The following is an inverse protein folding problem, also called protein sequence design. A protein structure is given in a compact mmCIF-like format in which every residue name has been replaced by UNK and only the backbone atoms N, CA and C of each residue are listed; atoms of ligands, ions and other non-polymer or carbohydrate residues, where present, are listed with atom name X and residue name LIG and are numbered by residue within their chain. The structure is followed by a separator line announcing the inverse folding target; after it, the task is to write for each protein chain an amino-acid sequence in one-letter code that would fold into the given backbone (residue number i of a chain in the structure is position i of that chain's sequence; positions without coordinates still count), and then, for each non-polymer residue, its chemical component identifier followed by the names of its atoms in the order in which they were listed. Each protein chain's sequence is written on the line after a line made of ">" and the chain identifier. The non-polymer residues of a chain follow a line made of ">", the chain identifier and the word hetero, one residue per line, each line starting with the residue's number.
data_IF_458954190512
#
_entry.id   IF_458954190512
#
_cell.length_a   1.000
_cell.length_b   1.000
_cell.length_c   1.000
_cell.angle_alpha   90.00
_cell.angle_beta   90.00
_cell.angle_gamma   90.00
#
_symmetry.space_group_name_H-M   'P 1'
#
loop_
_entity.id
_entity.type
_entity.pdbx_description
1 polymer ?
#
# COMPACT_ATOMS: atom_id res chain seq x y z
N UNK A 1 -39.34 -45.66 -10.60
CA UNK A 1 -39.50 -43.88 -11.39
C UNK A 1 -38.35 -43.68 -10.08
N UNK A 2 -37.00 -43.47 -9.87
CA UNK A 2 -36.59 -43.28 -8.75
C UNK A 2 -35.09 -43.11 -9.44
N UNK A 3 -33.84 -42.47 -9.03
CA UNK A 3 -32.58 -41.71 -8.60
C UNK A 3 -31.36 -42.69 -9.31
N UNK A 4 -30.86 -41.37 -9.92
CA UNK A 4 -29.30 -40.87 -9.45
C UNK A 4 -28.39 -40.17 -10.71
N UNK A 5 -28.55 -38.84 -9.90
CA UNK A 5 -27.53 -38.10 -10.46
C UNK A 5 -25.96 -38.77 -10.79
N UNK A 6 -25.24 -38.08 -12.03
CA UNK A 6 -23.90 -38.57 -12.04
C UNK A 6 -23.18 -37.20 -11.57
N UNK A 7 -22.70 -36.88 -10.41
CA UNK A 7 -21.85 -36.25 -9.81
C UNK A 7 -20.50 -36.27 -10.61
N UNK A 8 -19.99 -35.30 -11.24
CA UNK A 8 -18.25 -35.65 -12.06
C UNK A 8 -17.61 -34.73 -10.49
N UNK A 9 -16.88 -35.39 -10.23
CA UNK A 9 -15.40 -35.33 -9.17
C UNK A 9 -14.33 -34.56 -10.40
N UNK A 10 -14.27 -32.91 -10.13
CA UNK A 10 -12.85 -32.37 -10.53
C UNK A 10 -12.10 -31.81 -9.39
N UNK A 11 -11.22 -32.78 -9.37
CA UNK A 11 -10.10 -32.43 -8.30
C UNK A 11 -9.45 -32.00 -8.56
N UNK A 12 -9.41 -30.29 -7.93
CA UNK A 12 -8.26 -29.53 -7.95
C UNK A 12 -7.01 -29.50 -7.00
N UNK A 13 -5.82 -29.41 -7.79
CA UNK A 13 -4.63 -30.41 -7.22
C UNK A 13 -4.11 -28.61 -6.66
N UNK A 14 -4.31 -28.47 -5.38
CA UNK A 14 -3.28 -28.06 -4.66
C UNK A 14 -2.05 -27.77 -4.91
N UNK A 15 -1.07 -27.39 -5.31
CA UNK A 15 0.28 -27.53 -4.95
C UNK A 15 1.06 -26.61 -4.30
N UNK A 16 1.03 -27.38 -2.85
CA UNK A 16 1.47 -26.47 -1.93
C UNK A 16 2.87 -26.28 -2.25
N UNK A 17 3.57 -25.33 -2.24
CA UNK A 17 5.11 -25.32 -2.12
C UNK A 17 5.91 -25.79 -1.21
N UNK A 18 5.68 -27.05 -0.41
CA UNK A 18 6.91 -27.55 0.98
C UNK A 18 8.15 -27.48 0.20
N UNK A 19 8.52 -26.19 1.26
CA UNK A 19 10.65 -26.76 1.13
C UNK A 19 10.78 -27.95 2.04
N UNK A 20 10.84 -28.97 1.87
CA UNK A 20 10.99 -30.12 2.46
C UNK A 20 12.41 -29.99 3.01
N UNK A 21 12.11 -29.88 4.75
CA UNK A 21 13.60 -29.84 5.44
C UNK A 21 13.41 -31.41 5.37
N UNK A 22 14.81 -31.98 5.19
CA UNK A 22 14.88 -33.75 5.21
C UNK A 22 15.36 -33.40 7.04
N UNK A 23 14.88 -34.45 7.89
CA UNK A 23 15.53 -34.53 9.34
C UNK A 23 15.92 -35.69 9.22
N UNK A 24 17.53 -35.66 9.05
CA UNK A 24 19.12 -36.07 9.06
C UNK A 24 19.30 -36.44 10.62
N UNK A 25 19.01 -37.34 11.30
CA UNK A 25 19.44 -37.58 12.27
C UNK A 25 21.19 -37.30 13.15
N UNK A 26 21.35 -36.34 13.68
CA UNK A 26 23.39 -36.23 13.86
C UNK A 26 23.16 -36.24 15.07
N UNK A 27 24.03 -36.73 16.17
CA UNK A 27 24.02 -36.40 17.15
C UNK A 27 24.37 -35.13 18.21
N UNK A 28 23.91 -35.29 19.14
CA UNK A 28 24.16 -33.81 19.96
C UNK A 28 25.01 -33.92 20.95
N UNK A 29 26.38 -32.80 20.49
CA UNK A 29 27.25 -32.12 20.37
C UNK A 29 26.71 -31.10 22.10
N UNK A 30 27.06 -31.80 22.85
CA UNK A 30 26.76 -30.14 24.09
C UNK A 30 27.32 -29.17 24.20
N UNK A 31 27.63 -27.74 23.58
CA UNK A 31 28.27 -26.86 23.84
C UNK A 31 27.82 -25.67 24.84
N UNK A 32 27.96 -25.73 25.68
CA UNK A 32 27.73 -24.75 26.96
C UNK A 32 27.60 -23.46 26.01
N UNK A 33 26.12 -22.37 26.74
CA UNK A 33 26.02 -21.07 26.12
C UNK A 33 27.04 -20.03 26.67
N UNK A 34 28.03 -20.10 25.10
CA UNK A 34 28.39 -18.62 25.90
C UNK A 34 27.59 -17.54 25.53
N UNK A 35 27.59 -16.98 26.93
CA UNK A 35 27.16 -15.91 26.62
C UNK A 35 27.02 -14.96 25.94
N UNK A 36 25.65 -14.55 24.67
CA UNK A 36 25.49 -13.87 23.93
C UNK A 36 26.33 -12.39 24.38
N UNK A 37 26.65 -12.04 24.10
CA UNK A 37 26.75 -10.21 23.59
C UNK A 37 25.14 -9.54 23.43
N UNK A 38 24.54 -9.42 24.25
CA UNK A 38 23.63 -8.44 23.70
C UNK A 38 23.85 -7.36 22.96
N UNK A 39 23.09 -7.93 21.69
CA UNK A 39 23.44 -6.93 20.67
C UNK A 39 23.09 -5.80 21.25
N UNK A 40 23.95 -4.49 21.37
CA UNK A 40 23.64 -3.41 21.54
C UNK A 40 22.68 -2.82 20.48
N UNK A 41 21.74 -2.55 21.19
CA UNK A 41 20.47 -1.90 20.22
C UNK A 41 21.06 -0.67 19.52
N UNK A 42 21.21 -1.01 18.19
CA UNK A 42 21.77 0.03 17.35
C UNK A 42 20.95 1.28 17.29
N UNK A 43 21.91 2.19 17.34
CA UNK A 43 21.52 3.27 17.42
C UNK A 43 20.83 3.87 16.73
N UNK A 44 20.11 4.24 16.52
CA UNK A 44 18.88 5.25 15.68
C UNK A 44 19.71 5.65 14.64
N UNK A 45 19.17 5.42 13.42
CA UNK A 45 19.67 5.94 12.55
C UNK A 45 19.13 7.50 12.26
N UNK A 46 20.09 8.65 12.98
CA UNK A 46 19.85 9.98 12.28
C UNK A 46 19.77 10.54 11.09
N UNK A 47 19.58 9.46 9.82
CA UNK A 47 19.18 9.98 8.56
C UNK A 47 17.84 10.21 8.47
N UNK A 48 17.04 9.56 9.56
CA UNK A 48 15.51 9.74 9.19
C UNK A 48 14.71 10.78 10.29
N UNK A 49 15.47 11.33 10.40
CA UNK A 49 15.16 12.61 11.38
C UNK A 49 15.80 14.13 10.94
N UNK A 50 14.92 14.32 10.54
CA UNK A 50 15.24 16.20 10.55
C UNK A 50 16.06 16.93 11.75
N UNK A 51 17.46 17.50 11.69
CA UNK A 51 17.68 18.03 12.73
C UNK A 51 18.08 19.10 12.35
N UNK A 52 17.99 19.71 11.23
CA UNK A 52 18.27 21.38 10.46
C UNK A 52 17.77 22.28 11.58
N UNK A 53 18.47 23.87 11.57
CA UNK A 53 17.91 24.56 12.18
C UNK A 53 17.13 25.45 12.09
N UNK A 54 16.74 25.21 10.48
CA UNK A 54 15.37 25.87 10.22
C UNK A 54 13.82 25.46 10.43
N UNK A 55 12.92 25.89 10.98
CA UNK A 55 11.96 25.05 10.83
C UNK A 55 11.42 24.63 8.95
N UNK A 56 10.54 23.08 8.79
CA UNK A 56 10.59 22.91 8.01
C UNK A 56 9.64 23.48 7.26
N UNK A 57 8.73 24.27 7.92
CA UNK A 57 8.20 24.91 7.19
C UNK A 57 8.69 26.46 5.90
N UNK A 58 9.70 26.62 6.27
CA UNK A 58 10.69 27.36 5.16
C UNK A 58 11.35 27.06 4.09
N UNK A 59 10.85 25.49 3.84
CA UNK A 59 11.26 24.35 2.98
C UNK A 59 9.87 23.98 1.60
N UNK A 60 10.33 24.01 0.76
CA UNK A 60 9.12 23.77 -0.07
C UNK A 60 9.24 21.87 -0.34
N UNK A 61 7.60 21.81 -0.81
CA UNK A 61 7.39 20.39 -1.09
C UNK A 61 8.75 19.46 -1.73
N UNK A 62 9.34 18.71 -1.65
CA UNK A 62 10.00 18.74 -2.55
C UNK A 62 11.62 18.75 -2.29
N UNK A 63 11.99 19.57 -1.66
CA UNK A 63 12.99 20.34 -1.32
C UNK A 63 14.10 18.88 -0.52
N UNK A 64 15.30 18.71 -0.88
CA UNK A 64 15.81 17.72 -0.10
C UNK A 64 16.66 18.34 0.99
N UNK A 65 16.87 17.36 1.82
CA UNK A 65 16.82 17.91 3.46
C UNK A 65 18.39 17.19 3.52
N UNK A 66 18.59 15.93 3.70
CA UNK A 66 19.52 15.28 3.85
C UNK A 66 19.51 14.15 2.23
N UNK A 67 20.81 13.86 2.44
CA UNK A 67 20.77 12.86 1.49
C UNK A 67 22.39 11.97 1.74
N UNK A 68 22.55 10.56 0.79
CA UNK A 68 23.27 9.50 1.39
C UNK A 68 23.23 8.54 -0.06
N UNK A 69 24.45 8.03 -0.12
CA UNK A 69 24.08 7.09 -1.11
C UNK A 69 25.02 5.69 -0.22
N UNK A 70 24.27 4.15 -1.01
CA UNK A 70 24.36 3.04 -0.20
C UNK A 70 24.47 2.04 -1.40
N UNK A 71 24.63 0.71 -0.97
CA UNK A 71 24.64 -0.34 -1.46
C UNK A 71 22.71 -0.53 -1.48
N UNK A 72 22.26 -0.95 -2.44
CA UNK A 72 21.25 -1.45 -2.03
C UNK A 72 20.88 -2.93 -1.61
N UNK A 73 20.05 -3.43 -0.71
CA UNK A 73 20.27 -4.71 -0.27
C UNK A 73 19.12 -5.35 -0.32
N UNK A 74 19.29 -6.74 -0.19
CA UNK A 74 17.97 -7.68 -0.62
C UNK A 74 18.17 -8.52 0.86
N UNK A 75 17.19 -8.80 1.38
CA UNK A 75 17.35 -9.20 2.65
C UNK A 75 18.72 -9.48 3.91
N UNK A 76 18.85 -7.83 3.70
CA UNK A 76 19.95 -7.32 4.66
C UNK A 76 21.75 -7.98 3.74
N UNK A 77 22.08 -8.59 2.72
CA UNK A 77 22.65 -8.38 1.88
C UNK A 77 23.04 -7.55 0.64
N UNK A 78 23.99 -6.82 0.85
CA UNK A 78 24.49 -5.95 -0.49
C UNK A 78 24.11 -6.50 -1.82
N UNK A 79 23.42 -5.59 -2.67
CA UNK A 79 24.28 -5.94 -4.44
C UNK A 79 25.23 -4.76 -4.52
N UNK A 80 25.60 -5.08 -5.57
CA UNK A 80 26.18 -4.20 -6.15
C UNK A 80 25.78 -2.90 -7.15
N UNK A 81 24.20 -2.95 -6.87
CA UNK A 81 23.44 -1.96 -7.36
C UNK A 81 23.92 -0.38 -6.33
N UNK A 82 23.51 0.51 -6.79
CA UNK A 82 23.44 2.02 -6.00
C UNK A 82 22.22 2.32 -5.70
N UNK A 83 22.10 3.09 -4.35
CA UNK A 83 20.58 3.28 -3.86
C UNK A 83 21.02 4.85 -3.64
N UNK A 84 20.50 5.88 -3.92
CA UNK A 84 20.25 7.23 -3.67
C UNK A 84 19.18 7.75 -2.34
N UNK A 85 19.22 7.53 -0.89
CA UNK A 85 18.43 8.21 -0.15
C UNK A 85 18.63 9.39 0.30
N UNK A 86 17.13 10.04 0.52
CA UNK A 86 16.45 11.43 0.25
C UNK A 86 16.35 11.79 1.41
N UNK A 87 16.30 12.38 2.21
CA UNK A 87 15.71 12.77 3.18
C UNK A 87 14.98 14.01 2.56
N UNK A 88 13.68 14.48 2.40
CA UNK A 88 13.10 15.66 1.70
C UNK A 88 11.76 16.20 2.74
N UNK A 89 11.23 17.26 1.91
CA UNK A 89 10.14 18.14 2.86
C UNK A 89 8.91 17.61 2.31
N UNK A 90 8.17 17.04 2.92
CA UNK A 90 6.48 16.66 2.13
C UNK A 90 5.75 17.47 3.52
N UNK A 91 4.53 17.31 3.48
CA UNK A 91 3.20 17.86 3.77
C UNK A 91 2.32 16.80 4.18
N UNK A 92 2.16 16.58 5.52
CA UNK A 92 0.96 14.96 6.29
C UNK A 92 -0.04 15.53 5.80
N UNK A 93 -1.33 14.48 6.40
CA UNK A 93 -2.76 14.69 6.00
C UNK A 93 -3.34 15.22 6.41
N UNK A 94 -2.74 16.33 7.90
CA UNK A 94 -3.34 17.74 8.19
C UNK A 94 -2.88 19.07 7.48
N UNK A 95 -2.40 18.81 6.35
CA UNK A 95 -1.42 20.36 5.68
C UNK A 95 -0.14 20.48 6.46
N UNK A 96 0.52 20.11 7.38
CA UNK A 96 1.21 20.44 8.42
C UNK A 96 2.77 20.07 7.57
N UNK A 97 4.02 20.78 7.78
CA UNK A 97 5.18 20.66 6.96
C UNK A 97 5.90 18.91 7.67
N UNK A 98 6.14 18.21 7.19
CA UNK A 98 6.87 17.19 8.24
C UNK A 98 7.78 16.70 6.70
N UNK A 99 8.69 15.97 7.02
CA UNK A 99 9.92 15.23 6.21
C UNK A 99 9.97 13.85 6.33
N UNK A 100 10.24 13.11 4.74
CA UNK A 100 10.08 11.91 4.30
C UNK A 100 11.24 11.03 3.68
N UNK A 101 11.50 9.90 3.65
CA UNK A 101 12.32 9.14 3.20
C UNK A 101 12.19 8.63 1.70
N UNK A 102 13.01 8.94 0.86
CA UNK A 102 12.77 8.27 -0.66
C UNK A 102 14.31 7.53 -0.91
N UNK A 103 14.15 6.42 -1.89
CA UNK A 103 15.08 5.89 -2.34
C UNK A 103 14.86 6.12 -3.95
N UNK A 104 16.31 6.40 -4.67
CA UNK A 104 16.17 6.32 -5.72
C UNK A 104 17.34 4.78 -6.53
N UNK A 105 17.29 4.09 -7.03
CA UNK A 105 18.12 3.12 -7.74
C UNK A 105 17.79 3.66 -8.91
N UNK A 106 18.77 3.15 -9.20
CA UNK A 106 19.76 3.30 -10.94
C UNK A 106 19.40 2.27 -11.18
N UNK A 107 18.94 2.46 -12.53
CA UNK A 107 19.33 0.70 -13.62
C UNK A 107 20.34 1.06 -14.09
N UNK A 108 21.24 0.07 -14.32
CA UNK A 108 22.37 -0.15 -14.78
C UNK A 108 21.94 0.10 -16.44
N UNK A 109 21.20 0.14 -17.22
CA UNK A 109 20.75 0.20 -18.51
C UNK A 109 20.02 1.64 -18.77
N UNK A 110 19.75 2.25 -17.58
CA UNK A 110 19.14 3.77 -17.79
C UNK A 110 19.78 4.92 -17.98
N UNK A 111 19.32 6.26 -18.82
CA UNK A 111 20.27 7.17 -18.59
C UNK A 111 19.24 8.38 -18.16
N UNK A 112 18.35 7.83 -17.28
CA UNK A 112 17.64 8.79 -16.32
C UNK A 112 16.70 9.70 -16.84
N UNK A 113 15.88 9.01 -18.33
CA UNK A 113 14.81 9.75 -18.88
C UNK A 113 13.45 9.01 -18.66
N UNK A 114 13.75 7.91 -17.60
CA UNK A 114 12.15 7.40 -17.41
C UNK A 114 12.70 6.38 -16.07
N UNK A 115 11.45 6.81 -15.60
CA UNK A 115 11.46 5.97 -13.57
C UNK A 115 10.00 5.95 -13.86
N UNK A 116 10.27 4.52 -13.10
CA UNK A 116 8.99 4.23 -12.11
C UNK A 116 9.14 4.29 -10.77
N UNK A 117 7.63 5.29 -10.29
CA UNK A 117 7.60 5.23 -8.72
C UNK A 117 7.00 4.37 -8.38
N UNK A 118 7.33 3.27 -7.81
CA UNK A 118 7.00 2.37 -7.05
C UNK A 118 6.58 2.16 -5.55
N UNK A 119 5.31 1.97 -5.54
CA UNK A 119 4.71 2.30 -4.01
C UNK A 119 4.32 0.63 -3.50
N UNK A 120 5.43 0.71 -2.32
CA UNK A 120 5.77 -0.56 -1.56
C UNK A 120 4.36 -0.63 -1.06
N UNK A 121 3.68 -2.06 -0.44
CA UNK A 121 2.71 -2.67 0.32
C UNK A 121 3.40 -3.38 1.29
N UNK A 122 4.47 -2.40 2.18
CA UNK A 122 5.00 -2.24 3.17
C UNK A 122 3.80 -2.95 4.61
N UNK A 123 3.00 -2.03 4.11
CA UNK A 123 1.83 -1.88 5.36
C UNK A 123 2.10 -2.31 6.43
N UNK A 124 2.65 -1.02 7.38
CA UNK A 124 3.03 -1.03 8.78
C UNK A 124 2.72 0.06 9.80
N UNK A 125 2.46 -0.09 10.92
CA UNK A 125 2.64 0.83 11.99
C UNK A 125 3.86 1.17 12.72
N UNK A 126 4.91 1.19 11.99
CA UNK A 126 6.52 0.96 12.06
C UNK A 126 7.36 1.87 11.16
N UNK A 127 7.65 3.24 11.39
CA UNK A 127 8.45 3.32 10.39
C UNK A 127 9.89 2.78 10.23
N UNK A 128 9.82 1.86 10.75
CA UNK A 128 11.58 1.12 11.16
C UNK A 128 11.24 -0.30 9.69
N UNK A 129 9.92 -0.69 9.21
CA UNK A 129 9.65 -1.40 8.69
C UNK A 129 9.75 -0.54 7.17
N UNK A 130 9.44 0.58 6.90
CA UNK A 130 9.37 1.20 5.31
C UNK A 130 10.55 0.92 4.60
N UNK A 131 9.82 0.71 3.23
CA UNK A 131 11.15 0.25 1.98
C UNK A 131 12.40 0.92 2.19
N UNK A 132 12.53 2.29 2.96
CA UNK A 132 13.87 2.51 2.38
C UNK A 132 14.93 2.15 3.54
N UNK A 133 14.22 1.54 4.71
CA UNK A 133 15.32 0.88 5.58
C UNK A 133 15.65 -0.56 5.37
N UNK A 134 14.58 -1.10 4.86
CA UNK A 134 14.50 -2.42 3.99
C UNK A 134 16.19 -2.44 2.99
N UNK A 135 16.26 -1.40 2.25
CA UNK A 135 17.10 -1.12 0.93
C UNK A 135 18.32 -0.86 1.81
N UNK A 136 18.26 0.11 2.91
CA UNK A 136 19.52 0.32 3.72
C UNK A 136 20.19 -0.95 4.50
N UNK A 137 19.62 -2.05 4.14
CA UNK A 137 19.92 -3.47 4.88
C UNK A 137 19.40 -3.57 5.85
N UNK A 138 18.35 -3.15 6.77
CA UNK A 138 17.12 -3.54 7.71
C UNK A 138 16.61 -4.73 7.58
N UNK A 139 17.02 -5.46 8.54
CA UNK A 139 16.14 -6.67 8.46
C UNK A 139 15.30 -6.55 9.72
N UNK A 140 13.69 -6.57 9.80
CA UNK A 140 12.77 -6.87 10.58
C UNK A 140 11.80 -7.65 10.20
N UNK A 141 10.74 -8.22 10.91
CA UNK A 141 9.93 -9.31 10.46
C UNK A 141 8.45 -7.94 9.47
N UNK A 142 8.55 -6.92 9.65
CA UNK A 142 7.34 -5.87 8.83
C UNK A 142 8.44 -5.72 7.69
N UNK A 143 9.96 -5.50 7.49
CA UNK A 143 10.23 -5.16 6.15
C UNK A 143 10.55 -6.76 5.31
N UNK A 144 9.92 -7.27 5.71
CA UNK A 144 9.98 -8.80 4.75
C UNK A 144 9.54 -8.83 3.56
N UNK A 145 8.07 -7.68 3.57
CA UNK A 145 7.14 -7.17 2.52
C UNK A 145 8.42 -6.69 1.28
N UNK A 146 8.63 -5.36 2.24
CA UNK A 146 9.38 -4.82 1.31
C UNK A 146 11.11 -5.26 0.28
N UNK A 147 11.34 -5.99 1.60
CA UNK A 147 12.34 -7.23 0.93
C UNK A 147 12.16 -8.01 -0.44
N UNK A 148 11.12 -8.60 -0.19
CA UNK A 148 10.57 -9.51 -1.53
C UNK A 148 10.15 -8.70 -2.65
N UNK A 149 9.44 -7.44 -2.44
CA UNK A 149 9.36 -6.60 -3.44
C UNK A 149 10.05 -6.05 -4.73
N UNK A 150 11.89 -6.45 -3.85
CA UNK A 150 12.95 -6.51 -5.15
C UNK A 150 12.82 -7.52 -6.29
N UNK A 151 12.16 -8.70 -6.52
CA UNK A 151 11.84 -9.53 -7.15
C UNK A 151 10.82 -9.23 -7.94
N UNK A 152 9.91 -8.42 -7.79
CA UNK A 152 9.03 -7.27 -8.65
C UNK A 152 9.63 -6.44 -9.24
N UNK A 153 10.48 -5.44 -9.13
CA UNK A 153 11.28 -4.33 -9.23
C UNK A 153 12.55 -4.93 -10.08
N UNK A 154 13.01 -6.20 -10.34
CA UNK A 154 14.03 -6.25 -10.96
C UNK A 154 13.83 -6.56 -12.14
N UNK A 155 12.96 -6.87 -12.83
CA UNK A 155 12.40 -6.39 -14.83
C UNK A 155 12.45 -5.51 -14.70
N UNK A 156 11.71 -4.23 -14.09
CA UNK A 156 11.88 -2.69 -14.03
C UNK A 156 13.16 -2.02 -14.26
N UNK A 157 14.06 -2.52 -13.33
CA UNK A 157 15.81 -1.91 -13.45
C UNK A 157 16.25 -2.66 -14.78
N UNK A 158 16.27 -4.23 -15.22
CA UNK A 158 16.41 -4.88 -15.88
C UNK A 158 16.24 -4.06 -17.57
N UNK A 159 14.70 -3.46 -17.07
CA UNK A 159 14.75 -2.68 -19.08
C UNK A 159 14.69 -1.53 -19.06
N UNK A 160 15.81 -1.03 -18.50
CA UNK A 160 16.47 0.03 -18.11
C UNK A 160 15.66 1.78 -17.57
N UNK A 161 14.45 1.17 -16.45
CA UNK A 161 13.51 1.92 -15.60
C UNK A 161 14.81 1.87 -14.31
N UNK A 162 14.74 3.40 -14.22
CA UNK A 162 15.21 3.64 -12.76
C UNK A 162 13.91 3.64 -11.90
N UNK A 163 13.94 3.72 -10.67
CA UNK A 163 13.05 3.69 -9.33
C UNK A 163 13.08 4.45 -8.00
N UNK A 164 11.89 4.99 -8.06
CA UNK A 164 11.88 6.27 -6.47
C UNK A 164 10.87 5.25 -6.01
N UNK A 165 11.07 4.97 -4.37
CA UNK A 165 10.84 3.77 -3.73
C UNK A 165 10.31 4.82 -2.56
N UNK A 166 9.39 6.22 -2.35
CA UNK A 166 9.39 6.37 -1.13
C UNK A 166 8.17 5.37 -0.15
N UNK A 167 9.29 5.93 1.10
CA UNK A 167 8.14 5.54 2.21
C UNK A 167 7.44 6.24 2.72
N UNK A 168 5.98 5.46 1.51
CA UNK A 168 4.90 6.53 1.18
C UNK A 168 3.85 6.48 2.63
N UNK A 169 3.85 5.92 3.42
CA UNK A 169 3.13 5.91 4.88
C UNK A 169 3.71 7.16 5.71
N UNK A 170 4.53 7.44 5.55
CA UNK A 170 5.21 8.69 6.18
C UNK A 170 5.98 8.78 7.23
N UNK A 171 6.36 9.52 7.84
CA UNK A 171 7.44 9.65 8.96
C UNK A 171 6.85 8.72 10.35
N UNK A 172 5.84 8.42 10.32
CA UNK A 172 4.67 7.55 11.61
C UNK A 172 4.24 6.03 11.15
N UNK A 173 4.50 6.02 9.65
CA UNK A 173 4.22 5.01 9.30
C UNK A 173 2.36 4.66 9.70
N UNK A 174 1.85 6.19 8.83
CA UNK A 174 0.36 5.84 8.95
C UNK A 174 -0.80 4.98 8.24
N UNK A 175 -0.66 3.65 8.70
CA UNK A 175 -1.31 3.09 8.09
C UNK A 175 -2.72 3.57 6.83
N UNK A 176 -3.27 3.63 6.14
CA UNK A 176 -4.16 3.45 5.65
C UNK A 176 -4.36 5.23 5.15
N UNK A 177 -3.81 5.98 5.50
CA UNK A 177 -3.79 7.40 5.19
C UNK A 177 -3.38 7.76 3.66
N UNK A 178 -4.66 7.36 3.12
CA UNK A 178 -4.07 7.55 1.44
C UNK A 178 -4.14 9.18 1.04
N UNK A 179 -4.76 9.99 1.52
CA UNK A 179 -3.86 11.56 1.07
C UNK A 179 -2.41 11.94 1.71
N UNK A 180 -2.46 11.20 2.38
CA UNK A 180 -0.97 11.46 3.21
C UNK A 180 -0.16 10.52 2.34
N UNK A 181 0.30 9.47 1.59
CA UNK A 181 0.50 8.64 0.77
C UNK A 181 0.91 9.43 -0.77
N UNK A 182 -0.35 9.72 -1.36
CA UNK A 182 -0.36 10.82 -2.19
C UNK A 182 0.67 12.45 -2.25
N UNK A 183 0.63 12.73 -1.12
CA UNK A 183 1.59 14.18 -0.80
C UNK A 183 3.22 13.57 -0.56
N UNK A 184 3.22 12.56 -0.22
CA UNK A 184 4.76 11.91 0.14
C UNK A 184 5.55 11.19 -1.30
N UNK A 185 4.09 10.62 -2.05
CA UNK A 185 5.13 9.93 -3.37
C UNK A 185 5.21 11.19 -4.51
N UNK A 186 4.54 12.58 -4.26
CA UNK A 186 4.37 13.43 -5.46
C UNK A 186 5.84 14.40 -4.98
N UNK A 187 5.70 14.64 -3.36
CA UNK A 187 7.02 15.03 -3.09
C UNK A 187 8.50 14.61 -3.36
N UNK A 188 8.53 13.21 -3.01
CA UNK A 188 9.49 12.20 -3.44
C UNK A 188 9.62 12.36 -4.89
N UNK A 189 8.75 12.63 -5.36
CA UNK A 189 9.51 12.51 -7.26
C UNK A 189 9.85 13.83 -7.64
N UNK A 190 9.26 15.15 -6.44
CA UNK A 190 10.11 16.30 -6.88
C UNK A 190 11.47 16.35 -5.81
N UNK A 191 11.46 15.50 -4.78
CA UNK A 191 13.09 15.59 -4.94
C UNK A 191 14.38 14.53 -5.14
N UNK A 192 13.50 13.24 -5.96
CA UNK A 192 14.09 12.71 -7.07
C UNK A 192 14.83 13.46 -7.90
N UNK A 193 13.75 14.13 -8.89
CA UNK A 193 14.14 14.93 -10.13
C UNK A 193 15.03 16.51 -9.66
N UNK A 194 14.83 17.04 -8.86
CA UNK A 194 15.66 17.79 -8.17
C UNK A 194 17.44 17.65 -7.60
N UNK A 195 17.39 16.34 -7.39
CA UNK A 195 18.62 16.08 -6.73
C UNK A 195 19.68 15.75 -8.18
N UNK A 196 20.71 16.17 -7.91
CA UNK A 196 21.59 15.67 -8.93
C UNK A 196 22.65 14.32 -9.00
N UNK A 197 21.97 14.38 -7.50
CA UNK A 197 23.09 12.91 -7.26
C UNK A 197 22.14 11.26 -7.65
N UNK A 198 20.70 11.51 -8.48
CA UNK A 198 20.07 10.44 -8.37
C UNK A 198 19.88 10.37 -10.28
N UNK A 199 20.96 11.32 -10.72
CA UNK A 199 20.43 11.17 -12.11
C UNK A 199 19.38 11.55 -13.12
N UNK A 200 18.05 11.71 -11.87
CA UNK A 200 17.02 12.19 -12.74
C UNK A 200 16.66 13.38 -12.91
N UNK A 201 16.15 13.90 -13.68
CA UNK A 201 15.91 15.48 -14.45
C UNK A 201 14.58 15.83 -14.30
N UNK A 202 14.41 17.13 -14.61
CA UNK A 202 13.17 17.89 -14.89
C UNK A 202 12.45 17.25 -16.15
N UNK A 203 13.56 16.48 -16.87
CA UNK A 203 12.98 15.99 -18.21
C UNK A 203 12.23 14.53 -17.55
N UNK A 204 12.20 13.91 -17.02
CA UNK A 204 12.60 12.36 -16.65
C UNK A 204 10.28 11.43 -16.83
N UNK A 205 10.51 11.38 -17.67
CA UNK A 205 9.21 10.74 -17.45
C UNK A 205 8.65 9.75 -16.55
N UNK A 206 7.22 9.59 -15.90
CA UNK A 206 7.50 8.56 -14.82
C UNK A 206 6.19 7.78 -14.57
N UNK A 207 6.38 6.64 -14.94
CA UNK A 207 5.30 6.15 -14.67
C UNK A 207 4.77 5.46 -12.53
N UNK A 208 3.76 5.22 -12.88
CA UNK A 208 3.04 4.64 -10.71
C UNK A 208 2.71 3.83 -11.30
N UNK A 209 3.49 3.07 -10.27
CA UNK A 209 3.37 1.54 -10.01
C UNK A 209 2.88 0.74 -8.54
N UNK A 210 1.77 0.46 -8.19
CA UNK A 210 1.38 -0.64 -6.56
C UNK A 210 0.15 -1.28 -6.80
N UNK A 211 0.38 -1.94 -5.83
CA UNK A 211 -0.42 -3.28 -5.29
C UNK A 211 -1.00 -2.81 -4.09
N UNK A 212 -2.57 -3.41 -3.75
CA UNK A 212 -2.57 -3.69 -2.04
C UNK A 212 -2.55 -2.25 -1.34
N UNK A 213 -1.81 -2.00 -0.43
CA UNK A 213 -1.27 -0.77 0.41
C UNK A 213 -0.46 0.05 -1.03
N UNK A 214 0.32 -0.37 -1.73
CA UNK A 214 0.55 0.45 -2.76
C UNK A 214 -0.26 0.88 -3.67
N UNK A 215 -1.33 0.69 -3.70
CA UNK A 215 -2.26 0.94 -4.92
C UNK A 215 -2.67 1.90 -4.29
N UNK A 216 -2.90 2.46 -2.46
CA UNK A 216 -3.66 3.28 -2.04
C UNK A 216 -2.59 4.64 -2.39
N UNK A 217 -1.13 4.50 -2.36
CA UNK A 217 -0.36 5.47 -2.89
C UNK A 217 -0.75 6.08 -3.74
N UNK A 218 -0.54 4.65 -4.95
CA UNK A 218 -0.61 5.29 -6.12
C UNK A 218 -1.81 5.72 -6.93
N UNK A 219 -3.19 5.47 -6.26
CA UNK A 219 -4.50 5.99 -6.67
C UNK A 219 -4.72 7.42 -5.82
N UNK A 220 -3.95 7.36 -4.23
CA UNK A 220 -4.11 9.16 -3.83
C UNK A 220 -3.13 10.39 -4.63
N UNK A 221 -2.03 9.46 -4.91
CA UNK A 221 -0.88 10.36 -6.13
C UNK A 221 -1.87 10.64 -6.86
N UNK A 222 -2.27 9.67 -8.04
CA UNK A 222 -2.48 9.99 -9.09
C UNK A 222 -3.86 10.76 -8.93
N UNK A 223 -4.62 10.99 -8.22
CA UNK A 223 -5.77 12.22 -8.02
C UNK A 223 -5.48 13.73 -7.53
N UNK A 224 -4.28 13.25 -6.81
CA UNK A 224 -3.72 14.38 -5.77
C UNK A 224 -3.10 15.25 -7.28
N UNK A 225 -2.24 14.74 -7.83
CA UNK A 225 -1.07 14.94 -8.88
C UNK A 225 -1.31 16.84 -9.71
N UNK A 226 -2.78 16.90 -10.36
CA UNK A 226 -3.28 17.86 -11.20
C UNK A 226 -3.19 19.59 -10.24
N UNK A 227 -3.47 18.76 -9.07
CA UNK A 227 -3.87 20.29 -8.54
C UNK A 227 -2.14 20.39 -7.76
N UNK A 228 -1.95 18.99 -6.83
CA UNK A 228 -1.00 19.23 -5.79
C UNK A 228 0.22 19.54 -6.45
N UNK A 229 0.38 18.95 -7.63
CA UNK A 229 2.09 18.97 -8.43
C UNK A 229 1.75 18.74 -9.55
N UNK A 230 1.05 19.91 -10.27
CA UNK A 230 0.89 20.11 -12.10
C UNK A 230 1.94 19.78 -12.78
N UNK A 231 2.85 19.98 -12.18
CA UNK A 231 4.39 20.01 -12.74
C UNK A 231 4.83 18.50 -12.85
N UNK A 232 4.87 17.89 -11.53
CA UNK A 232 5.14 16.18 -11.39
C UNK A 232 3.82 15.68 -12.76
N UNK A 233 2.32 16.16 -12.54
CA UNK A 233 1.25 15.12 -13.41
C UNK A 233 1.81 15.23 -14.86
N UNK A 234 2.36 16.76 -15.26
CA UNK A 234 2.73 16.60 -16.65
C UNK A 234 3.57 16.02 -17.14
N UNK A 235 4.31 14.91 -16.16
CA UNK A 235 5.39 14.00 -16.68
C UNK A 235 5.13 12.64 -16.29
N UNK A 236 3.73 12.76 -15.87
CA UNK A 236 3.09 11.48 -15.36
C UNK A 236 2.89 10.48 -17.05
N UNK A 237 3.41 9.29 -16.98
CA UNK A 237 2.68 8.71 -18.36
C UNK A 237 1.78 7.63 -18.16
N UNK A 238 1.27 7.54 -16.81
CA UNK A 238 0.01 6.90 -16.54
C UNK A 238 0.04 6.13 -15.09
N UNK A 239 -0.87 5.39 -14.29
CA UNK A 239 -0.85 4.84 -13.01
C UNK A 239 -1.43 3.65 -13.45
N UNK A 240 -0.44 2.46 -12.71
CA UNK A 240 -1.17 1.04 -12.81
C UNK A 240 -1.10 0.68 -11.46
N UNK A 241 -2.18 0.30 -10.90
CA UNK A 241 -2.62 -0.33 -9.33
C UNK A 241 -3.71 -1.38 -9.71
N UNK A 242 -3.41 -2.41 -8.34
CA UNK A 242 -4.10 -3.39 -8.37
C UNK A 242 -5.00 -3.59 -6.75
N UNK A 243 -5.75 -4.47 -6.40
CA UNK A 243 -6.00 -4.25 -5.01
C UNK A 243 -6.04 -3.14 -3.88
N UNK A 244 -7.43 -2.34 -4.75
CA UNK A 244 -7.52 -0.92 -4.41
C UNK A 244 -8.92 -0.83 -3.21
N UNK A 245 -8.17 -0.33 -2.36
CA UNK A 245 -8.72 0.70 -1.21
C UNK A 245 -9.56 1.92 -1.48
N UNK A 246 -10.94 1.32 -1.91
CA UNK A 246 -11.81 2.87 -2.53
C UNK A 246 -12.42 3.53 -1.19
N UNK A 247 -13.27 2.56 -0.64
CA UNK A 247 -14.14 3.51 0.10
C UNK A 247 -13.95 2.38 1.61
N UNK A 248 -13.15 2.98 2.54
CA UNK A 248 -12.66 2.16 3.97
C UNK A 248 -13.67 1.29 4.53
N UNK A 249 -15.13 2.25 4.90
CA UNK A 249 -15.96 2.29 5.24
C UNK A 249 -16.90 0.42 5.15
N UNK A 250 -16.61 0.48 4.19
CA UNK A 250 -17.35 -0.72 2.69
C UNK A 250 -16.25 -1.81 3.21
N UNK A 251 -14.81 -1.95 3.39
CA UNK A 251 -13.76 -2.51 3.61
C UNK A 251 -13.92 -3.04 4.59
N UNK A 252 -14.19 -2.14 6.10
CA UNK A 252 -14.71 -2.39 7.88
C UNK A 252 -15.71 -3.65 7.39
N UNK A 253 -16.50 -3.26 6.61
CA UNK A 253 -18.24 -4.22 7.00
C UNK A 253 -17.58 -5.77 6.32
N UNK A 254 -16.99 -5.66 5.15
CA UNK A 254 -16.59 -6.50 4.36
C UNK A 254 -15.14 -7.90 4.87
N UNK A 255 -14.27 -6.87 5.99
CA UNK A 255 -13.26 -7.54 6.35
C UNK A 255 -13.39 -8.14 7.86
N UNK A 256 -14.82 -8.08 8.01
CA UNK A 256 -15.41 -8.10 9.24
C UNK A 256 -15.75 -9.92 9.89
N UNK A 257 -14.95 -10.36 10.52
CA UNK A 257 -15.27 -11.66 11.01
C UNK A 257 -14.27 -12.88 9.64
N UNK A 258 -13.04 -11.99 9.33
CA UNK A 258 -12.46 -12.14 7.82
C UNK A 258 -11.46 -13.31 8.88
N UNK A 259 -10.96 -14.37 8.85
CA UNK A 259 -10.27 -15.47 9.53
C UNK A 259 -8.69 -15.39 9.16
N UNK A 260 -8.09 -14.49 8.24
CA UNK A 260 -6.69 -14.02 8.09
C UNK A 260 -6.81 -12.84 7.58
N UNK A 261 -7.58 -12.30 7.30
CA UNK A 261 -7.46 -10.51 6.98
C UNK A 261 -7.54 -9.30 7.81
N UNK A 262 -9.21 -9.97 9.25
CA UNK A 262 -9.35 -8.96 10.44
C UNK A 262 -8.39 -8.12 10.86
N UNK A 263 -7.10 -8.43 10.81
CA UNK A 263 -6.10 -7.56 11.61
C UNK A 263 -5.35 -5.97 10.81
N UNK A 264 -6.26 -6.44 9.39
CA UNK A 264 -6.29 -5.05 8.82
C UNK A 264 -7.26 -3.76 9.67
N UNK A 265 -8.37 -4.53 10.11
CA UNK A 265 -9.52 -3.52 10.95
C UNK A 265 -8.34 -2.58 12.06
N UNK A 266 -7.83 -3.37 13.21
CA UNK A 266 -7.03 -2.42 14.23
C UNK A 266 -6.12 -1.36 13.41
N UNK A 267 -5.06 -1.82 12.39
CA UNK A 267 -3.87 -1.32 11.54
C UNK A 267 -4.88 0.16 11.18
N UNK A 268 -5.73 -0.40 10.37
CA UNK A 268 -6.21 1.05 10.08
C UNK A 268 -6.82 1.80 10.66
N UNK A 269 -7.62 1.33 11.93
CA UNK A 269 -8.63 2.23 13.06
C UNK A 269 -6.76 2.85 13.78
N UNK A 270 -5.92 2.55 13.70
CA UNK A 270 -4.73 3.28 14.13
C UNK A 270 -4.22 4.27 13.90
N UNK A 271 -3.71 3.78 12.16
CA UNK A 271 -2.83 4.46 11.71
C UNK A 271 -3.85 5.54 10.86
N UNK A 272 -4.86 5.57 10.74
CA UNK A 272 -5.84 7.00 10.26
C UNK A 272 -5.77 8.12 11.57
N UNK A 273 -5.82 7.21 12.92
CA UNK A 273 -6.03 7.78 14.09
C UNK A 273 -5.05 8.67 14.50
N UNK A 274 -4.44 8.57 13.83
CA UNK A 274 -2.30 9.28 14.29
C UNK A 274 -2.51 10.04 13.30
N UNK A 275 -2.82 10.29 12.09
CA UNK A 275 -2.74 10.58 10.36
C UNK A 275 -3.69 12.45 10.64
N UNK A 276 -4.58 12.06 11.62
CA UNK A 276 -6.05 12.61 11.53
C UNK A 276 -5.59 13.17 13.25
N UNK A 277 -5.23 13.13 13.96
CA UNK A 277 -4.88 13.24 15.48
C UNK A 277 -6.28 12.58 16.87
N UNK A 278 -7.32 12.13 16.04
CA UNK A 278 -7.88 11.26 16.47
C UNK A 278 -7.46 10.52 17.55
N UNK A 279 -8.32 9.96 19.00
CA UNK A 279 -8.63 9.71 19.87
C UNK A 279 -9.67 8.93 19.68
N UNK A 280 -9.36 7.56 19.25
CA UNK A 280 -10.78 6.63 20.04
C UNK A 280 -10.88 5.55 21.25
N UNK A 281 -9.96 6.16 22.12
CA UNK A 281 -9.73 5.65 23.48
C UNK A 281 -11.20 5.42 23.87
N UNK A 282 -11.66 6.74 24.08
CA UNK A 282 -13.08 6.35 24.56
C UNK A 282 -14.08 5.94 24.28
N UNK A 283 -14.40 5.47 22.33
CA UNK A 283 -15.37 4.22 21.99
C UNK A 283 -14.92 3.05 21.73
N UNK A 284 -13.40 2.63 22.45
CA UNK A 284 -13.15 1.43 22.30
C UNK A 284 -13.20 0.49 23.53
N UNK A 285 -13.52 -0.94 23.20
CA UNK A 285 -13.71 -2.02 24.40
C UNK A 285 -12.48 -2.74 25.33
N UNK A 286 -12.66 -3.31 26.34
CA UNK A 286 -11.09 -3.46 26.82
C UNK A 286 -10.50 -4.21 25.94
N UNK A 287 -10.87 -5.02 25.22
CA UNK A 287 -10.57 -5.69 23.89
C UNK A 287 -9.89 -5.19 22.93
N UNK A 288 -10.32 -4.35 22.46
CA UNK A 288 -10.21 -3.28 21.19
C UNK A 288 -8.82 -2.57 21.88
N UNK A 289 -8.48 -1.67 23.25
CA UNK A 289 -7.70 -1.39 23.41
C UNK A 289 -6.60 -2.24 23.85
N UNK A 290 -6.81 -3.46 24.32
CA UNK A 290 -5.07 -4.57 24.23
C UNK A 290 -5.27 -4.69 22.63
N UNK A 291 -5.80 -4.50 21.81
CA UNK A 291 -5.21 -5.36 20.06
C UNK A 291 -4.83 -3.47 20.23
N UNK A 292 -5.16 -2.71 20.04
CA UNK A 292 -4.74 -1.36 19.69
C UNK A 292 -3.24 -1.39 20.01
N UNK A 293 -2.78 -1.35 21.29
CA UNK A 293 -1.92 -1.58 22.38
C UNK A 293 -1.28 -2.21 21.61
N UNK A 294 -1.56 -3.85 21.15
CA UNK A 294 -0.78 -5.26 20.55
C UNK A 294 0.20 -4.38 19.51
N UNK A 295 -0.99 -3.85 18.11
CA UNK A 295 -0.35 -3.77 17.50
C UNK A 295 0.20 -1.91 17.35
N UNK A 296 0.35 -1.24 18.15
CA UNK A 296 1.02 0.37 17.97
C UNK A 296 1.88 0.07 16.89
N UNK A 297 2.62 -0.68 16.73
CA UNK A 297 4.10 -1.00 15.93
C UNK A 297 4.06 -2.15 14.85
N UNK A 298 2.82 -2.56 15.15
CA UNK A 298 3.03 -4.07 14.08
C UNK A 298 2.96 -3.72 12.80
N UNK A 299 3.64 -4.64 11.88
CA UNK A 299 3.45 -4.82 10.63
C UNK A 299 1.87 -5.34 10.36
N UNK A 300 1.90 -5.46 8.72
CA UNK A 300 0.55 -6.79 8.25
C UNK A 300 1.16 -8.18 8.19
N UNK A 301 2.30 -8.56 8.57
CA UNK A 301 2.94 -9.45 8.82
C UNK A 301 2.33 -10.23 10.31
N UNK A 302 2.70 -8.98 11.11
CA UNK A 302 2.07 -9.40 12.45
C UNK A 302 0.68 -9.34 12.44
N UNK A 303 -0.36 -8.09 11.89
CA UNK A 303 -1.98 -8.64 11.71
C UNK A 303 -2.60 -9.85 11.40
N UNK A 304 -1.94 -10.79 10.17
CA UNK A 304 -2.36 -11.65 9.62
C UNK A 304 -2.48 -13.00 9.97
N UNK A 305 -3.68 -13.81 10.58
CA UNK A 305 -4.47 -14.82 11.28
C UNK A 305 -3.90 -14.48 12.55
N UNK A 306 -4.01 -13.02 12.96
CA UNK A 306 -4.28 -12.75 14.34
C UNK A 306 -5.65 -12.76 14.62
N UNK A 307 -6.21 -13.18 15.94
CA UNK A 307 -7.37 -12.78 16.07
C UNK A 307 -8.83 -13.08 15.15
N UNK A 308 -8.46 -14.98 14.58
CA UNK A 308 -9.60 -14.92 13.84
C UNK A 308 -10.66 -15.08 14.08
N UNK A 309 -11.74 -14.24 12.98
CA UNK A 309 -13.15 -14.24 13.00
C UNK A 309 -13.29 -12.86 13.73
N UNK A 310 -11.93 -12.03 14.53
CA UNK A 310 -12.43 -10.74 14.93
C UNK A 310 -13.25 -10.20 14.28
N UNK A 311 -14.49 -9.49 15.18
CA UNK A 311 -15.44 -8.25 14.51
C UNK A 311 -15.30 -6.92 14.76
N UNK A 312 -15.51 -5.56 14.69
CA UNK A 312 -15.91 -4.73 15.07
C UNK A 312 -16.25 -4.19 16.33
N UNK A 313 -17.63 -4.98 16.56
CA UNK A 313 -18.83 -5.26 17.72
C UNK A 313 -17.26 -6.00 19.18
N UNK A 314 -16.44 -6.40 18.49
CA UNK A 314 -15.15 -6.70 19.88
C UNK A 314 -14.25 -5.88 20.09
N UNK A 315 -14.14 -5.01 19.01
CA UNK A 315 -12.96 -3.53 18.97
C UNK A 315 -14.05 -2.68 19.86
N UNK A 316 -15.46 -2.04 19.77
CA UNK A 316 -16.19 -1.08 20.21
C UNK A 316 -16.42 -1.77 21.39
N UNK A 317 -16.77 -0.25 22.53
CA UNK A 317 -18.08 -0.12 22.99
C UNK A 317 -19.67 -0.79 22.32
N UNK A 318 -20.59 -1.59 23.57
CA UNK A 318 -21.78 -1.97 23.34
C UNK A 318 -22.41 -0.48 22.77
N UNK A 319 -22.45 0.27 23.03
CA UNK A 319 -22.52 1.38 22.60
C UNK A 319 -22.48 2.10 21.07
N UNK A 320 -21.42 1.50 20.51
CA UNK A 320 -20.49 2.17 19.22
C UNK A 320 -20.49 0.91 18.67
N UNK A 321 -21.49 -0.24 18.89
CA UNK A 321 -21.70 -1.38 18.08
C UNK A 321 -21.76 -0.82 16.33
N UNK A 322 -22.04 0.19 16.37
CA UNK A 322 -22.31 0.61 14.53
C UNK A 322 -21.31 1.66 14.76
N UNK A 323 -19.95 1.36 13.90
CA UNK A 323 -19.38 2.83 13.58
C UNK A 323 -19.56 3.68 13.52
N UNK A 324 -20.77 4.19 12.37
CA UNK A 324 -21.23 5.76 11.95
C UNK A 324 -21.88 6.08 13.37
N UNK A 325 -21.90 5.78 14.77
CA UNK A 325 -22.50 6.55 16.15
C UNK A 325 -21.08 7.30 16.68
N UNK A 326 -20.08 6.97 15.56
CA UNK A 326 -18.55 7.64 16.18
C UNK A 326 -18.78 8.95 15.51
N UNK A 327 -18.74 10.04 15.47
CA UNK A 327 -18.75 11.03 14.45
C UNK A 327 -17.37 11.36 14.08
N UNK A 328 -16.68 11.09 14.83
CA UNK A 328 -14.96 11.39 14.84
C UNK A 328 -14.43 10.11 13.73
N UNK A 329 -15.09 9.04 13.69
CA UNK A 329 -14.74 8.22 12.50
C UNK A 329 -15.53 8.11 11.39
N UNK A 330 -16.75 8.65 11.12
CA UNK A 330 -17.31 9.40 10.07
C UNK A 330 -16.86 10.15 9.58
N UNK A 331 -16.31 11.01 9.90
CA UNK A 331 -15.00 12.35 9.64
C UNK A 331 -13.72 11.86 9.08
N UNK A 332 -13.03 10.53 9.57
CA UNK A 332 -12.41 10.23 9.23
C UNK A 332 -12.27 9.24 8.18
N UNK A 333 -13.47 8.32 8.09
CA UNK A 333 -13.30 7.37 6.82
C UNK A 333 -13.68 8.45 5.52
N UNK A 334 -14.40 9.40 5.77
CA UNK A 334 -15.20 10.17 4.43
C UNK A 334 -13.62 11.19 3.95
N UNK A 335 -12.19 11.06 5.21
CA UNK A 335 -11.60 11.86 4.75
C UNK A 335 -10.56 11.34 3.51
N UNK A 336 -10.73 10.11 3.52
CA UNK A 336 -10.06 8.96 3.14
C UNK A 336 -10.55 8.06 2.31
N UNK A 337 -12.11 8.02 2.36
CA UNK A 337 -13.01 7.81 0.84
C UNK A 337 -12.28 8.02 -0.48
N UNK A 338 -11.86 7.33 -1.24
CA UNK A 338 -11.19 7.57 -2.57
C UNK A 338 -12.27 8.23 -3.74
N UNK A 339 -13.22 7.48 -3.22
CA UNK A 339 -14.83 7.74 -4.09
C UNK A 339 -14.88 9.64 -3.72
N UNK A 340 -14.17 10.02 -3.31
CA UNK A 340 -14.13 11.69 -3.01
C UNK A 340 -13.10 12.93 -3.46
N UNK A 341 -12.39 11.91 -3.83
CA UNK A 341 -10.83 12.41 -4.37
C UNK A 341 -11.54 12.71 -5.81
N UNK A 342 -10.46 14.07 -6.24
CA UNK A 342 -10.54 14.28 -7.49
C UNK A 342 -10.13 12.94 -8.95
N UNK A 343 -10.74 13.44 -10.29
CA UNK A 343 -10.15 12.16 -11.17
C UNK A 343 -9.11 12.58 -11.63
N UNK A 344 -7.91 11.59 -11.49
CA UNK A 344 -6.79 11.72 -12.22
C UNK A 344 -6.90 11.79 -13.52
N UNK A 345 -6.15 12.86 -14.12
CA UNK A 345 -5.91 13.53 -15.52
C UNK A 345 -5.36 12.56 -16.69
N UNK A 346 -4.20 11.56 -16.14
CA UNK A 346 -3.55 11.14 -16.44
C UNK A 346 -4.21 8.96 -16.99
N UNK A 347 -4.17 8.67 -17.99
CA UNK A 347 -4.28 7.30 -18.31
C UNK A 347 -4.42 6.44 -16.89
N UNK A 348 -5.08 4.94 -17.24
CA UNK A 348 -5.15 4.40 -15.89
C UNK A 348 -5.15 2.74 -15.90
N UNK A 349 -4.37 1.47 -15.35
CA UNK A 349 -4.29 0.64 -15.45
C UNK A 349 -5.16 -0.11 -14.02
N UNK A 350 -6.11 -0.48 -14.31
CA UNK A 350 -7.07 -0.82 -12.63
C UNK A 350 -7.26 -2.54 -12.62
N UNK A 351 -6.99 -3.06 -11.98
CA UNK A 351 -6.81 -4.63 -11.64
C UNK A 351 -7.78 -5.07 -10.05
N UNK A 352 -8.65 -5.94 -10.08
CA UNK A 352 -9.24 -6.43 -8.82
C UNK A 352 -9.72 -7.78 -9.16
N UNK A 353 -9.23 -8.30 -7.92
CA UNK A 353 -9.60 -10.14 -8.09
C UNK A 353 -11.00 -9.65 -6.93
N UNK A 354 -11.75 -11.21 -6.95
CA UNK A 354 -13.07 -10.93 -6.35
C UNK A 354 -13.11 -12.89 -5.54
N UNK A 355 -12.24 -13.10 -5.12
CA UNK A 355 -12.07 -14.28 -4.96
C UNK A 355 -11.91 -14.86 -3.62
N UNK A 356 -12.25 -13.64 -2.94
CA UNK A 356 -11.79 -13.62 -1.40
C UNK A 356 -11.77 -15.17 0.02
N UNK A 357 -13.10 -15.14 -0.43
CA UNK A 357 -13.28 -16.84 0.06
C UNK A 357 -11.84 -17.52 0.02
N UNK A 358 -11.18 -17.38 -1.16
CA UNK A 358 -9.73 -18.60 -1.05
C UNK A 358 -8.75 -17.92 0.41
N UNK A 359 -8.87 -17.07 0.91
CA UNK A 359 -8.18 -15.72 1.72
C UNK A 359 -8.97 -16.39 3.18
N UNK A 360 -9.90 -16.60 2.98
CA UNK A 360 -10.60 -16.57 4.54
C UNK A 360 -11.91 -15.93 4.62
N UNK A 361 -11.77 -14.23 3.52
CA UNK A 361 -13.03 -13.96 4.15
C UNK A 361 -14.18 -14.43 3.23
N UNK A 362 -15.56 -14.59 4.17
CA UNK A 362 -16.78 -15.05 3.82
C UNK A 362 -17.59 -13.95 3.95
N UNK A 363 -17.06 -12.72 4.34
CA UNK A 363 -18.28 -11.59 4.78
C UNK A 363 -19.06 -11.44 3.44
N UNK A 364 -20.73 -11.27 3.14
CA UNK A 364 -21.38 -10.62 1.46
C UNK A 364 -22.09 -9.46 1.89
N UNK A 365 -21.86 -8.25 2.69
CA UNK A 365 -22.42 -7.32 3.04
C UNK A 365 -23.47 -7.03 2.23
N UNK A 366 -25.16 -6.68 2.33
CA UNK A 366 -26.05 -6.37 1.85
C UNK A 366 -25.65 -4.88 1.28
N UNK A 367 -25.65 -5.00 -0.24
CA UNK A 367 -25.54 -3.23 -0.77
C UNK A 367 -23.47 -3.16 -1.14
N UNK A 368 -22.84 -4.42 -0.66
CA UNK A 368 -21.03 -3.67 -1.20
C UNK A 368 -20.86 -5.42 -1.78
N UNK A 369 -21.40 -6.38 -1.38
CA UNK A 369 -21.09 -7.56 -2.07
C UNK A 369 -19.50 -8.08 -1.67
N UNK A 370 -19.07 -8.77 -2.72
CA UNK A 370 -18.03 -9.47 -2.12
C UNK A 370 -16.66 -8.70 -2.28
N UNK A 371 -15.34 -9.32 -2.18
CA UNK A 371 -14.00 -8.85 -2.85
C UNK A 371 -13.22 -9.25 -3.07
N UNK A 372 -11.75 -9.03 -3.34
CA UNK A 372 -10.74 -10.01 -3.34
C UNK A 372 -10.32 -10.96 -2.14
N UNK A 373 -10.55 -10.63 -0.90
CA UNK A 373 -10.23 -11.06 0.42
C UNK A 373 -10.00 -10.11 1.41
N UNK A 374 -9.50 -8.82 0.83
CA UNK A 374 -9.06 -7.43 1.66
C UNK A 374 -10.28 -6.49 1.10
N UNK A 375 -10.32 -6.37 -0.60
CA UNK A 375 -10.67 -5.15 -1.01
C UNK A 375 -11.96 -5.46 -1.69
N UNK A 376 -12.92 -4.58 -1.82
CA UNK A 376 -14.16 -4.29 -2.22
C UNK A 376 -14.46 -4.52 -3.60
N UNK A 377 -14.53 -5.71 -4.53
CA UNK A 377 -14.66 -5.31 -6.12
C UNK A 377 -15.46 -4.74 -6.69
N UNK A 378 -16.72 -3.88 -5.77
CA UNK A 378 -18.35 -3.53 -6.45
C UNK A 378 -17.33 -1.92 -6.45
N UNK A 379 -16.41 -1.70 -5.29
CA UNK A 379 -16.22 -0.24 -5.19
C UNK A 379 -15.34 0.37 -5.95
N UNK A 380 -14.02 -0.80 -6.34
CA UNK A 380 -13.06 -0.38 -7.27
C UNK A 380 -13.83 -0.27 -8.68
N UNK A 381 -15.06 -1.55 -8.93
CA UNK A 381 -15.45 -0.83 -10.35
C UNK A 381 -16.16 0.32 -10.11
N UNK A 382 -17.02 0.93 -9.13
CA UNK A 382 -17.97 2.27 -9.23
C UNK A 382 -16.62 3.16 -9.65
N UNK A 383 -15.46 2.94 -8.54
CA UNK A 383 -14.02 4.12 -9.34
C UNK A 383 -14.05 4.63 -10.73
N UNK A 384 -13.59 3.32 -11.03
CA UNK A 384 -13.15 3.09 -12.39
C UNK A 384 -14.36 4.00 -13.14
N UNK A 385 -15.70 3.63 -13.40
CA UNK A 385 -16.54 4.59 -13.87
C UNK A 385 -16.42 5.34 -13.60
N UNK A 386 -16.36 6.29 -12.34
CA UNK A 386 -16.35 7.44 -11.64
C UNK A 386 -15.54 8.01 -12.59
N UNK A 387 -14.57 7.94 -12.42
CA UNK A 387 -13.01 8.43 -13.28
C UNK A 387 -13.28 8.61 -14.88
N UNK A 388 -14.16 7.80 -15.56
CA UNK A 388 -14.44 7.08 -16.75
C UNK A 388 -15.94 8.65 -17.07
N UNK A 389 -16.52 8.65 -16.21
CA UNK A 389 -17.65 9.75 -16.22
C UNK A 389 -17.14 11.05 -16.16
N UNK A 390 -16.16 11.06 -15.53
CA UNK A 390 -15.71 12.67 -14.56
C UNK A 390 -14.78 13.67 -15.98
N UNK A 391 -14.18 12.33 -16.95
CA UNK A 391 -13.49 13.05 -18.17
C UNK A 391 -12.58 11.90 -18.78
N UNK A 392 -11.88 11.26 -17.78
CA UNK A 392 -10.80 10.55 -17.76
C UNK A 392 -11.41 8.98 -18.96
N UNK A 393 -11.05 9.67 -20.21
CA UNK A 393 -11.61 8.15 -21.13
C UNK A 393 -10.54 7.53 -21.32
N UNK A 394 -9.30 7.36 -20.59
CA UNK A 394 -8.31 6.14 -20.87
C UNK A 394 -7.78 5.27 -19.57
N UNK A 395 -9.07 4.77 -18.69
CA UNK A 395 -9.11 3.57 -18.07
C UNK A 395 -9.49 2.59 -18.51
N UNK A 396 -7.93 1.77 -17.92
CA UNK A 396 -8.36 0.22 -18.33
C UNK A 396 -8.75 -0.94 -16.96
N UNK A 397 -9.75 -0.88 -16.94
CA UNK A 397 -10.11 -2.05 -16.13
C UNK A 397 -10.08 -3.59 -16.31
N UNK A 398 -9.65 -4.39 -15.60
CA UNK A 398 -9.51 -5.73 -15.54
C UNK A 398 -9.86 -6.34 -14.00
N UNK A 399 -10.60 -7.58 -13.81
CA UNK A 399 -11.03 -8.19 -13.08
C UNK A 399 -10.93 -9.52 -13.36
N UNK A 400 -10.26 -9.95 -12.01
CA UNK A 400 -9.96 -11.56 -11.83
C UNK A 400 -10.93 -12.07 -11.07
N UNK A 401 -12.35 -12.85 -11.60
CA UNK A 401 -13.49 -13.08 -10.74
C UNK A 401 -12.81 -14.10 -10.08
N UNK A 402 -11.98 -15.37 -10.32
CA UNK A 402 -11.36 -16.39 -9.80
C UNK A 402 -10.06 -16.39 -9.06
N UNK A 403 -9.72 -14.92 -8.99
CA UNK A 403 -8.40 -14.83 -7.54
C UNK A 403 -8.38 -13.88 -6.99
N UNK A 404 -7.68 -14.32 -5.36
CA UNK A 404 -8.12 -13.05 -4.00
C UNK A 404 -7.32 -12.07 -4.64
N UNK A 405 -6.53 -11.88 -3.21
CA UNK A 405 -6.05 -10.65 -3.26
C UNK A 405 -4.21 -10.86 -3.99
N UNK A 406 -3.88 -11.67 -3.13
CA UNK A 406 -2.52 -12.44 -3.29
C UNK A 406 -2.87 -13.17 -4.64
N UNK A 407 -3.36 -14.09 -4.97
CA UNK A 407 -3.97 -14.65 -5.98
C UNK A 407 -3.47 -14.15 -7.68
N UNK A 408 -4.60 -13.17 -7.51
CA UNK A 408 -4.76 -12.07 -8.54
C UNK A 408 -3.03 -11.32 -9.22
N UNK A 409 -2.28 -10.99 -8.05
CA UNK A 409 -0.54 -10.23 -8.26
C UNK A 409 0.10 -10.95 -9.05
N UNK A 410 -0.04 -12.01 -9.40
CA UNK A 410 1.13 -12.58 -10.31
C UNK A 410 0.88 -12.32 -11.66
N UNK A 411 -0.69 -12.50 -11.91
CA UNK A 411 -1.17 -12.06 -13.09
C UNK A 411 -1.23 -10.52 -13.21
N UNK A 412 -1.77 -9.78 -12.41
CA UNK A 412 -1.70 -8.33 -12.64
C UNK A 412 0.05 -7.90 -13.07
N UNK A 413 0.75 -8.06 -11.77
CA UNK A 413 1.73 -7.55 -11.77
C UNK A 413 2.92 -6.72 -13.87
N UNK A 414 2.72 -8.59 -14.25
CA UNK A 414 3.54 -8.54 -15.68
C UNK A 414 2.40 -7.79 -16.56
N UNK A 415 1.31 -7.52 -16.21
CA UNK A 415 0.49 -7.25 -17.23
C UNK A 415 0.07 -5.36 -17.19
N UNK A 416 0.56 -5.31 -16.09
CA UNK A 416 1.09 -4.04 -15.81
C UNK A 416 2.02 -3.04 -15.71
N UNK A 417 3.13 -4.12 -15.34
CA UNK A 417 4.59 -3.08 -16.25
C UNK A 417 4.51 -3.00 -17.61
N UNK A 418 3.72 -4.26 -18.64
CA UNK A 418 3.75 -4.36 -20.07
C UNK A 418 2.47 -3.02 -20.45
N UNK A 419 2.16 -2.87 -19.75
CA UNK A 419 1.34 -1.42 -19.99
C UNK A 419 1.40 -0.38 -19.65
N UNK A 420 2.57 -0.09 -19.00
CA UNK A 420 3.41 1.13 -18.44
C UNK A 420 4.12 0.90 -19.47
N UNK A 421 4.95 -0.09 -19.80
CA UNK A 421 6.22 0.08 -21.04
C UNK A 421 5.46 0.64 -22.57
N UNK A 422 4.38 0.44 -22.58
CA UNK A 422 3.11 1.08 -23.95
C UNK A 422 3.58 2.60 -23.59
N UNK A 423 2.78 3.29 -21.79
CA UNK A 423 2.47 4.30 -22.20
C UNK A 423 4.44 5.00 -22.39
N UNK A 424 5.00 4.37 -21.78
CA UNK A 424 6.55 4.74 -22.30
C UNK A 424 7.00 5.09 -23.44
N UNK A 425 6.59 3.94 -24.44
CA UNK A 425 6.39 4.24 -25.90
C UNK A 425 5.72 5.35 -26.26
N UNK A 426 4.23 5.90 -25.85
CA UNK A 426 4.16 6.67 -26.08
C UNK A 426 2.66 5.81 -27.28
N UNK A 427 2.63 4.94 -26.52
CA UNK A 427 1.23 4.03 -27.81
C UNK A 427 -0.23 4.51 -26.96
N UNK A 428 -1.02 4.37 -27.96
CA UNK A 428 -2.26 5.32 -26.98
C UNK A 428 -3.07 4.12 -25.81
N UNK A 429 -3.62 4.45 -25.05
CA UNK A 429 -3.87 3.76 -23.69
C UNK A 429 -5.45 2.79 -24.78
N UNK A 430 -5.10 1.39 -23.89
CA UNK A 430 -6.88 1.03 -23.90
C UNK A 430 -7.70 1.97 -22.68
N UNK A 431 -8.73 1.57 -23.30
CA UNK A 431 -10.02 1.70 -22.24
C UNK A 431 -11.34 0.90 -22.09
N UNK A 432 -11.60 0.70 -21.22
CA UNK A 432 -12.62 -0.19 -20.74
C UNK A 432 -13.91 0.95 -19.96
N UNK A 433 -13.67 1.62 -20.72
CA UNK A 433 -14.90 3.03 -20.19
C UNK A 433 -16.14 2.73 -21.18
N UNK A 434 -17.26 2.36 -20.63
CA UNK A 434 -18.53 1.83 -20.99
C UNK A 434 -18.90 0.67 -20.83
N UNK A 435 -17.46 -0.17 -20.62
CA UNK A 435 -17.82 -1.72 -20.61
C UNK A 435 -17.75 -2.49 -18.83
N UNK A 436 -17.30 -1.42 -18.16
CA UNK A 436 -16.92 -1.63 -16.40
C UNK A 436 -18.22 -2.29 -16.19
N UNK A 437 -18.61 -3.18 -15.72
CA UNK A 437 -19.47 -3.30 -15.08
C UNK A 437 -20.56 -2.45 -13.81
N UNK A 438 -21.39 -2.66 -13.33
CA UNK A 438 -21.77 -1.72 -12.31
C UNK A 438 -21.02 -2.00 -10.69
N UNK A 439 -20.97 -0.35 -10.17
CA UNK A 439 -20.37 -1.02 -9.27
C UNK A 439 -21.08 -0.44 -7.94
N UNK A 440 -20.55 -0.44 -6.18
CA UNK A 440 -21.58 0.08 -5.24
C UNK A 440 -21.37 1.42 -5.37
N UNK A 441 -22.39 2.12 -4.65
CA UNK A 441 -22.57 3.69 -4.24
C UNK A 441 -21.34 4.16 -3.28
N UNK A 442 -20.61 5.30 -4.02
CA UNK A 442 -19.30 5.70 -3.36
C UNK A 442 -19.81 7.16 -2.58
N UNK A 443 -20.72 7.18 -2.06
CA UNK A 443 -21.47 8.27 -1.34
C UNK A 443 -20.50 8.48 0.40
N UNK A 444 -20.47 9.32 0.77
CA UNK A 444 -19.82 9.44 2.26
C UNK A 444 -20.79 8.49 3.19
N UNK A 445 -20.34 8.69 4.15
CA UNK A 445 -20.89 8.02 5.55
C UNK A 445 -21.65 9.14 6.56
N UNK A 446 -22.99 8.86 6.51
CA UNK A 446 -23.61 9.60 7.14
C UNK A 446 -23.63 9.14 8.50
N UNK A 447 -23.56 10.32 9.91
CA UNK A 447 -23.52 9.79 11.31
C UNK A 447 -24.77 9.05 11.62
N UNK A 448 -24.69 8.09 12.26
CA UNK A 448 -26.18 7.39 12.87
C UNK A 448 -27.02 8.18 14.08
N UNK A 449 -28.03 8.60 13.44
CA UNK A 449 -28.96 9.52 14.49
C UNK A 449 -29.68 8.87 15.72
N UNK A 450 -29.07 8.94 16.53
CA UNK A 450 -29.25 8.50 17.87
C UNK A 450 -30.39 8.74 18.21
N UNK A 451 -31.57 7.72 17.97
CA UNK A 451 -32.71 8.69 18.80
C UNK A 451 -33.15 7.83 20.05
#
# INVERSE_FOLDING_TARGET
>A
MNRRTTALLSTAIVTAISLGIGVGTAPSASAAPRAGARAAAAMPDAFYRYDGGEPLASYRPGDVLKKRTLNYHVFGIPTPLKAVQLLYRTTDAQGRPSANVTTVVRSPHGDGGKAVSYQSFYDSLSPEDGPSRAIAGGVSLGGVIANAESLILAPLLAKGYDLIIPDTEGQNADFAAGPEYGTNTLDSIRAATRSGETGLHAGTRIGLFGYSGGAVATNWTSALAPAYAPEVNSRLVGFAEGGLLVAPAHNLEYVDGALVWNGVIPMSVIGVSRSYGIDLTPYLSAKGLAIVKELEQGSIVDALGRHPGMTWKDMAKPQYEDPNSIPVFVDAVNKINLGQAATPTIPGFIGQGNAGWLEGTFNTPPGIGTGDGVMVTGDVRALARQYCANGNRSIKYEQYGLLSHVGAMPYWAPRAMAWLDDRFASRTAPSSCGTIPAGNSLEPQEPTVTR
#
